data_IF_488720747864
#
_entry.id   IF_488720747864
#
_cell.length_a   1.000
_cell.length_b   1.000
_cell.length_c   1.000
_cell.angle_alpha   90.00
_cell.angle_beta   90.00
_cell.angle_gamma   90.00
#
_symmetry.space_group_name_H-M   'P 1'
#
loop_
_entity.id
_entity.type
_entity.pdbx_description
1 polymer ?
#
# COMPACT_ATOMS: atom_id res chain seq x y z
N UNK A 1 -17.03 -9.37 -5.54
CA UNK A 1 -16.25 -9.24 -6.66
C UNK A 1 -14.96 -8.64 -6.33
N UNK A 2 -13.70 -9.01 -6.05
CA UNK A 2 -12.62 -8.18 -5.45
C UNK A 2 -11.89 -7.12 -6.31
N UNK A 3 -12.08 -5.81 -6.22
CA UNK A 3 -11.59 -4.97 -6.84
C UNK A 3 -9.79 -4.96 -7.37
N UNK A 4 -9.18 -5.83 -6.83
CA UNK A 4 -7.85 -6.03 -7.11
C UNK A 4 -7.10 -7.10 -7.06
N UNK A 5 -7.53 -8.40 -7.68
CA UNK A 5 -7.39 -9.68 -8.29
C UNK A 5 -5.87 -9.87 -9.12
N UNK A 6 -5.24 -9.93 -8.20
CA UNK A 6 -3.61 -10.37 -8.85
C UNK A 6 -2.10 -9.13 -8.44
N UNK A 7 -2.96 -8.02 -7.81
CA UNK A 7 -2.31 -7.05 -7.01
C UNK A 7 -1.12 -7.55 -6.06
N UNK A 8 -0.22 -7.07 -5.55
CA UNK A 8 0.64 -7.19 -4.72
C UNK A 8 0.01 -6.33 -3.77
N UNK A 9 -0.34 -6.78 -2.39
CA UNK A 9 -1.26 -5.83 -1.34
C UNK A 9 -0.77 -6.70 -0.26
N UNK A 10 -1.32 -5.51 0.91
CA UNK A 10 -1.38 -5.83 2.57
C UNK A 10 -2.07 -6.33 2.54
N UNK A 11 -2.64 -7.93 3.62
CA UNK A 11 -3.50 -8.33 4.03
C UNK A 11 -4.68 -7.27 4.64
N UNK A 12 -6.00 -7.44 3.78
CA UNK A 12 -7.23 -6.77 4.28
C UNK A 12 -8.58 -6.37 3.42
N UNK A 13 -9.30 -6.05 4.08
CA UNK A 13 -10.53 -5.93 3.28
C UNK A 13 -11.90 -5.26 3.66
N UNK A 14 -12.86 -5.53 3.71
CA UNK A 14 -14.03 -4.59 3.51
C UNK A 14 -14.49 -5.22 5.19
N UNK A 15 -14.83 -4.05 6.16
CA UNK A 15 -15.62 -4.05 7.16
C UNK A 15 -17.10 -5.13 6.66
N UNK A 16 -17.20 -5.83 7.75
CA UNK A 16 -18.33 -6.76 7.98
C UNK A 16 -18.81 -6.88 9.03
N UNK A 17 -20.27 -7.43 9.13
CA UNK A 17 -21.50 -6.77 10.07
C UNK A 17 -20.61 -8.28 11.48
N UNK A 18 -20.21 -7.52 12.25
CA UNK A 18 -19.66 -7.96 13.69
C UNK A 18 -18.08 -7.71 13.82
N UNK A 19 -17.56 -7.58 13.02
CA UNK A 19 -16.28 -6.94 13.47
C UNK A 19 -16.41 -5.75 14.20
N UNK A 20 -15.39 -5.78 15.45
CA UNK A 20 -15.54 -4.75 16.54
C UNK A 20 -15.21 -3.46 16.35
N UNK A 21 -14.02 -3.38 15.19
CA UNK A 21 -13.45 -1.85 14.93
C UNK A 21 -12.33 -2.68 14.18
N UNK A 22 -11.35 -1.38 13.45
CA UNK A 22 -10.74 -1.53 12.37
C UNK A 22 -9.78 -2.36 12.61
N UNK A 23 -9.04 -2.93 13.48
CA UNK A 23 -8.09 -3.74 14.24
C UNK A 23 -9.00 -5.38 14.35
N UNK A 24 -10.18 -5.64 14.51
CA UNK A 24 -10.77 -6.59 14.34
C UNK A 24 -10.93 -6.82 12.79
N UNK A 25 -11.52 -6.17 12.17
CA UNK A 25 -11.31 -6.31 10.33
C UNK A 25 -10.04 -6.72 9.81
N UNK A 26 -9.03 -5.99 10.41
CA UNK A 26 -7.67 -6.10 9.91
C UNK A 26 -7.00 -7.46 10.33
N UNK A 27 -7.37 -8.12 11.45
CA UNK A 27 -7.38 -9.17 12.03
C UNK A 27 -7.89 -10.54 11.37
N UNK A 28 -8.80 -10.49 11.09
CA UNK A 28 -9.85 -11.00 10.49
C UNK A 28 -9.56 -11.30 9.32
N UNK A 29 -9.36 -10.62 8.45
CA UNK A 29 -8.49 -10.66 6.73
C UNK A 29 -7.23 -11.34 7.04
N UNK A 30 -6.11 -10.53 8.12
CA UNK A 30 -4.89 -11.43 7.95
C UNK A 30 -5.25 -12.45 8.15
N UNK A 31 -6.10 -13.33 9.19
CA UNK A 31 -6.18 -14.47 9.47
C UNK A 31 -6.69 -15.39 7.84
N UNK A 32 -7.71 -15.09 7.48
CA UNK A 32 -8.36 -15.46 6.03
C UNK A 32 -7.37 -15.63 5.45
N UNK A 33 -6.71 -14.57 5.25
CA UNK A 33 -6.10 -14.69 3.72
C UNK A 33 -4.62 -15.57 3.76
N UNK A 34 -4.02 -15.20 5.39
CA UNK A 34 -2.90 -15.76 5.15
C UNK A 34 -2.48 -16.29 6.61
N UNK A 35 -3.22 -16.59 7.30
CA UNK A 35 -3.50 -17.36 8.87
C UNK A 35 -2.74 -16.57 9.52
N UNK A 36 -2.55 -15.36 9.68
CA UNK A 36 -2.15 -14.45 11.06
C UNK A 36 -3.11 -14.85 12.37
N UNK A 37 -2.35 -15.11 13.29
CA UNK A 37 -3.38 -15.78 14.57
C UNK A 37 -3.60 -14.57 15.06
N UNK A 38 -4.47 -14.49 15.19
CA UNK A 38 -5.95 -13.60 16.21
C UNK A 38 -5.21 -13.30 18.03
N UNK A 39 -4.13 -14.24 17.89
CA UNK A 39 -3.72 -13.91 19.23
C UNK A 39 -3.38 -12.77 20.03
N UNK A 40 -3.62 -11.95 20.26
CA UNK A 40 -2.98 -10.43 20.96
C UNK A 40 -1.45 -10.29 21.11
N UNK A 41 -1.41 -11.08 22.28
CA UNK A 41 0.48 -11.49 23.06
C UNK A 41 1.38 -12.30 21.45
N UNK A 42 0.94 -12.86 20.55
CA UNK A 42 1.65 -13.01 19.17
C UNK A 42 1.82 -11.96 18.01
N UNK A 43 0.77 -11.41 18.52
CA UNK A 43 0.59 -10.45 17.08
C UNK A 43 -0.05 -9.81 17.52
N UNK A 44 0.94 -8.12 18.34
CA UNK A 44 0.20 -7.01 18.97
C UNK A 44 0.01 -5.80 17.82
N UNK A 45 -1.08 -5.29 18.39
CA UNK A 45 -1.11 -4.00 17.53
C UNK A 45 -0.47 -3.00 18.33
N UNK A 46 0.27 -1.89 17.13
CA UNK A 46 1.06 -1.07 17.79
C UNK A 46 0.31 0.27 17.37
N UNK A 47 -0.25 0.51 16.29
CA UNK A 47 -1.18 1.91 16.35
C UNK A 47 -1.53 1.68 15.28
N UNK A 48 -2.56 2.79 14.79
CA UNK A 48 -3.66 2.64 13.03
C UNK A 48 -3.15 4.12 13.30
N UNK A 49 -2.20 4.22 11.41
CA UNK A 49 -2.05 4.87 10.79
C UNK A 49 -3.46 6.15 10.20
N UNK A 50 -3.24 7.33 9.78
CA UNK A 50 -4.40 8.15 9.35
C UNK A 50 -5.28 7.64 8.20
N UNK A 51 -5.66 7.48 7.86
CA UNK A 51 -6.55 7.16 7.01
C UNK A 51 -6.39 7.60 5.32
N UNK A 52 -6.82 6.58 4.69
CA UNK A 52 -6.33 6.62 3.60
C UNK A 52 -7.22 7.01 2.46
N UNK A 53 -8.05 7.99 1.19
CA UNK A 53 -8.63 7.26 0.11
C UNK A 53 -8.20 7.12 -1.21
N UNK A 54 -8.53 6.17 -1.58
CA UNK A 54 -8.52 5.29 -2.62
C UNK A 54 -9.31 5.84 -3.92
N UNK A 55 -8.66 5.69 -5.58
CA UNK A 55 -9.14 6.19 -5.98
C UNK A 55 -10.66 6.05 -7.23
N UNK A 56 -11.39 5.12 -6.27
CA UNK A 56 -12.21 4.46 -6.11
C UNK A 56 -13.51 5.28 -4.59
N UNK A 57 -12.61 6.15 -4.00
CA UNK A 57 -13.26 6.53 -2.84
C UNK A 57 -13.70 5.92 -1.55
N UNK A 58 -13.10 4.74 -1.31
CA UNK A 58 -13.33 3.74 -0.45
C UNK A 58 -12.07 4.43 0.63
N UNK A 59 -12.14 4.69 2.00
CA UNK A 59 -11.33 4.83 2.72
C UNK A 59 -10.76 3.75 3.35
N UNK A 60 -9.50 3.56 3.45
CA UNK A 60 -9.06 2.20 4.48
C UNK A 60 -8.20 3.29 5.54
N UNK A 61 -8.68 2.20 6.68
CA UNK A 61 -7.15 2.48 8.21
C UNK A 61 -6.06 1.64 8.27
N UNK A 62 -5.10 2.00 8.09
CA UNK A 62 -3.99 0.80 7.70
C UNK A 62 -3.64 0.64 9.28
N UNK A 63 -4.08 -0.61 9.75
CA UNK A 63 -3.63 -1.19 11.14
C UNK A 63 -2.49 -2.09 11.41
N UNK A 64 -1.27 -1.46 11.98
CA UNK A 64 -0.03 -1.96 12.05
C UNK A 64 0.17 -2.67 13.21
N UNK A 65 0.71 -3.99 12.68
CA UNK A 65 0.76 -4.86 13.81
C UNK A 65 2.43 -5.27 13.82
N UNK A 66 3.04 -5.87 15.10
CA UNK A 66 4.15 -6.60 15.60
C UNK A 66 4.23 -7.87 15.79
N UNK A 67 4.68 -8.95 14.83
CA UNK A 67 4.58 -10.26 15.55
C UNK A 67 5.66 -10.38 16.37
N UNK A 68 5.51 -10.55 17.73
CA UNK A 68 6.65 -11.35 18.58
C UNK A 68 6.77 -12.67 18.33
N UNK A 69 6.12 -13.41 17.85
CA UNK A 69 6.48 -14.36 17.74
C UNK A 69 6.69 -15.23 16.45
N UNK A 70 8.44 -15.50 16.68
CA UNK A 70 8.58 -15.70 15.11
C UNK A 70 8.89 -16.59 14.54
N UNK A 71 8.17 -17.74 15.40
CA UNK A 71 7.79 -19.41 15.11
C UNK A 71 6.49 -19.23 14.35
N UNK A 72 5.97 -18.28 13.97
CA UNK A 72 4.81 -18.14 13.17
C UNK A 72 4.59 -18.80 11.64
N UNK A 73 3.94 -19.93 11.72
CA UNK A 73 4.30 -20.31 9.78
C UNK A 73 2.77 -19.88 9.54
N UNK A 74 2.96 -18.80 8.19
CA UNK A 74 1.71 -18.17 7.49
C UNK A 74 0.86 -19.82 7.01
N UNK A 75 -0.27 -19.59 6.47
CA UNK A 75 -1.27 -20.40 6.04
C UNK A 75 -1.81 -19.70 5.15
N UNK A 76 -1.67 -20.09 3.86
CA UNK A 76 -2.40 -19.32 2.62
C UNK A 76 -3.17 -19.65 2.19
N UNK A 77 -4.77 -18.90 2.33
CA UNK A 77 -5.83 -19.43 1.61
C UNK A 77 -5.37 -19.20 0.04
N UNK A 78 -5.58 -20.51 -0.82
CA UNK A 78 -5.09 -20.33 -2.03
C UNK A 78 -5.97 -19.65 -3.36
N UNK A 79 -7.08 -19.45 -2.67
CA UNK A 79 -8.26 -18.86 -3.29
C UNK A 79 -8.13 -17.43 -3.08
N UNK A 80 -7.08 -16.87 -2.60
CA UNK A 80 -7.13 -15.43 -2.07
C UNK A 80 -5.71 -14.76 -2.82
N UNK A 81 -4.85 -15.67 -2.00
CA UNK A 81 -3.57 -15.28 -1.94
C UNK A 81 -2.68 -16.44 -2.37
N UNK A 82 -2.03 -16.07 -3.80
CA UNK A 82 -1.52 -16.81 -4.82
C UNK A 82 0.21 -17.05 -4.20
N UNK A 83 0.90 -15.96 -3.66
CA UNK A 83 2.01 -15.55 -2.73
C UNK A 83 1.89 -15.06 -1.78
N UNK A 84 2.85 -15.40 -0.89
CA UNK A 84 3.43 -14.35 0.17
C UNK A 84 5.29 -13.90 0.26
N UNK A 85 5.27 -12.88 0.58
CA UNK A 85 6.62 -12.48 0.69
C UNK A 85 6.30 -11.71 1.72
N UNK A 86 7.76 -10.90 1.80
CA UNK A 86 8.38 -9.85 2.80
C UNK A 86 9.39 -9.00 2.33
N UNK A 87 9.40 -7.64 2.72
CA UNK A 87 10.50 -6.71 2.12
C UNK A 87 10.97 -6.12 3.72
N UNK A 88 11.93 -5.85 3.28
CA UNK A 88 12.64 -4.93 4.41
C UNK A 88 11.65 -3.18 4.62
N UNK A 89 10.93 -3.00 5.36
CA UNK A 89 9.98 -1.98 5.57
C UNK A 89 10.90 -0.95 5.60
N UNK A 90 12.51 -0.75 6.12
CA UNK A 90 13.44 0.66 5.36
C UNK A 90 13.78 0.73 3.88
N UNK A 91 13.56 -0.23 2.80
CA UNK A 91 13.97 0.00 1.40
C UNK A 91 12.86 0.87 1.03
N UNK A 92 11.78 0.64 1.67
CA UNK A 92 10.73 2.05 1.08
C UNK A 92 10.98 2.93 1.45
N UNK A 93 12.55 3.57 1.60
CA UNK A 93 12.88 4.99 2.15
C UNK A 93 13.55 5.55 1.19
N UNK A 94 14.27 4.38 0.15
CA UNK A 94 15.28 4.61 -0.53
C UNK A 94 14.39 4.67 -2.40
N UNK A 95 15.07 5.28 -2.86
CA UNK A 95 14.89 5.22 -4.48
C UNK A 95 15.90 4.29 -5.13
N UNK A 96 17.47 4.01 -4.84
CA UNK A 96 17.73 3.14 -5.23
C UNK A 96 18.39 2.03 -4.06
N UNK A 97 18.78 0.37 -5.13
CA UNK A 97 19.24 -0.11 -3.83
C UNK A 97 20.43 -0.10 -3.18
N UNK A 98 21.29 0.45 -3.96
CA UNK A 98 22.64 0.33 -3.45
C UNK A 98 22.44 1.56 -2.29
N UNK A 99 21.22 2.60 -1.60
CA UNK A 99 20.94 3.23 -0.90
C UNK A 99 20.49 2.58 0.35
N UNK A 100 20.18 1.58 0.47
CA UNK A 100 19.13 0.22 1.37
C UNK A 100 20.55 -0.08 2.00
N UNK A 101 20.61 -0.13 3.34
CA UNK A 101 21.11 -0.96 4.03
C UNK A 101 20.91 -1.96 4.03
N UNK A 102 21.90 -2.73 3.75
CA UNK A 102 21.97 -4.40 4.16
C UNK A 102 21.18 -4.93 2.84
N UNK A 103 20.94 -4.49 1.57
CA UNK A 103 20.10 -4.88 0.39
C UNK A 103 20.82 -6.35 0.31
N UNK A 104 21.72 -6.68 0.07
CA UNK A 104 22.33 -7.65 -0.44
C UNK A 104 21.85 -9.06 0.70
N UNK A 105 20.64 -9.25 1.58
CA UNK A 105 20.67 -10.50 2.34
C UNK A 105 19.41 -10.95 1.85
N UNK A 106 18.82 -10.89 0.38
CA UNK A 106 18.04 -11.82 -0.62
C UNK A 106 16.64 -11.34 0.24
N UNK A 107 15.94 -10.41 -0.13
CA UNK A 107 14.90 -9.54 0.17
C UNK A 107 13.63 -10.95 0.98
N UNK A 108 13.72 -11.01 2.27
CA UNK A 108 14.14 -12.34 3.02
C UNK A 108 12.05 -12.96 2.85
N UNK A 109 12.50 -14.32 1.96
CA UNK A 109 11.80 -15.62 2.23
C UNK A 109 11.67 -16.04 3.54
N UNK A 110 10.98 -15.55 4.55
CA UNK A 110 10.63 -16.06 5.68
C UNK A 110 10.02 -16.97 5.22
N UNK A 111 10.20 -18.17 4.68
CA UNK A 111 9.88 -19.37 5.28
C UNK A 111 10.68 -20.19 6.24
N UNK A 112 10.05 -20.84 7.72
CA UNK A 112 10.63 -20.72 8.84
C UNK A 112 11.73 -21.62 8.64
N UNK A 113 12.70 -21.93 9.58
CA UNK A 113 13.55 -22.82 10.00
C UNK A 113 13.60 -24.07 9.56
N UNK A 114 13.69 -24.42 8.74
CA UNK A 114 13.44 -25.96 8.34
C UNK A 114 14.44 -26.54 8.55
N UNK A 115 14.56 -27.80 8.55
CA UNK A 115 15.65 -29.26 9.34
C UNK A 115 16.73 -29.19 8.22
N UNK A 116 17.71 -29.06 8.39
CA UNK A 116 18.83 -29.13 7.62
C UNK A 116 18.66 -30.17 5.90
N UNK A 117 18.47 -31.09 6.33
CA UNK A 117 18.11 -32.21 5.40
C UNK A 117 17.39 -32.11 4.62
N UNK A 118 16.15 -30.92 4.85
CA UNK A 118 15.33 -30.47 3.96
C UNK A 118 15.77 -29.28 3.23
N UNK A 119 16.65 -28.56 3.44
CA UNK A 119 17.36 -27.73 2.82
C UNK A 119 17.98 -27.67 1.77
N UNK A 120 18.69 -29.10 1.59
CA UNK A 120 19.53 -29.53 0.70
C UNK A 120 18.53 -30.37 -0.26
N UNK A 121 17.22 -30.26 -0.41
CA UNK A 121 16.49 -30.82 -0.85
C UNK A 121 15.68 -29.91 -1.94
N UNK A 122 15.59 -28.86 -1.46
CA UNK A 122 15.14 -27.82 -2.15
C UNK A 122 15.65 -26.71 -3.07
N UNK A 123 15.53 -26.98 -4.29
CA UNK A 123 16.01 -26.40 -5.59
C UNK A 123 16.45 -24.53 -4.98
N UNK A 124 17.28 -23.94 -4.86
CA UNK A 124 17.62 -22.58 -4.93
C UNK A 124 16.53 -21.84 -5.70
N UNK A 125 15.86 -20.50 -4.77
CA UNK A 125 14.98 -20.22 -5.45
C UNK A 125 15.44 -19.75 -7.08
N UNK A 126 14.69 -19.42 -7.97
CA UNK A 126 15.47 -19.16 -9.71
C UNK A 126 15.66 -17.58 -9.56
N UNK A 127 17.27 -17.71 -9.99
CA UNK A 127 17.76 -16.25 -10.01
C UNK A 127 16.58 -14.97 -10.70
N UNK A 128 16.19 -13.99 -9.83
CA UNK A 128 15.53 -12.89 -10.07
C UNK A 128 16.02 -12.03 -11.21
N UNK A 129 16.03 -12.18 -12.37
CA UNK A 129 16.71 -11.19 -13.14
C UNK A 129 15.50 -10.18 -13.32
N UNK A 130 16.24 -8.87 -13.29
CA UNK A 130 14.54 -7.57 -13.24
C UNK A 130 14.88 -7.73 -14.83
N UNK A 131 13.50 -7.12 -15.56
CA UNK A 131 13.40 -7.24 -16.76
C UNK A 131 14.05 -5.52 -17.33
N UNK A 132 14.98 -5.70 -18.60
CA UNK A 132 15.43 -4.87 -19.76
C UNK A 132 14.16 -3.88 -19.82
N UNK A 133 14.72 -2.50 -20.12
CA UNK A 133 15.34 -1.97 -20.54
C UNK A 133 16.18 -0.72 -19.75
N UNK A 134 17.58 -0.36 -20.20
CA UNK A 134 18.79 0.60 -19.39
C UNK A 134 18.99 0.54 -18.03
N UNK A 135 19.76 -0.98 -17.59
CA UNK A 135 20.77 -1.14 -17.36
C UNK A 135 21.32 -0.72 -15.90
N UNK A 136 20.94 -1.75 -14.67
CA UNK A 136 21.46 -2.72 -13.73
C UNK A 136 21.09 -2.50 -12.19
N UNK A 137 20.57 -3.95 -12.10
CA UNK A 137 20.60 -3.86 -10.29
C UNK A 137 21.56 -5.20 -10.03
N UNK A 138 22.20 -5.58 -9.15
CA UNK A 138 23.62 -6.43 -9.25
C UNK A 138 24.90 -6.17 -8.96
N UNK A 139 25.15 -4.70 -9.15
CA UNK A 139 26.48 -3.74 -8.78
C UNK A 139 26.24 -2.48 -9.01
N UNK A 140 24.70 -1.83 -9.53
CA UNK A 140 24.45 -0.18 -9.74
C UNK A 140 24.21 0.25 -11.14
N UNK A 141 23.57 0.71 -11.48
CA UNK A 141 22.17 2.01 -11.52
C UNK A 141 20.81 1.48 -12.06
N UNK A 142 19.63 0.38 -11.73
CA UNK A 142 18.68 0.60 -12.34
C UNK A 142 17.71 1.36 -10.78
N UNK A 143 16.24 1.71 -11.25
CA UNK A 143 15.80 2.43 -10.39
C UNK A 143 14.80 1.13 -9.60
N UNK A 144 15.06 1.45 -8.01
CA UNK A 144 14.15 0.21 -7.28
C UNK A 144 12.52 0.80 -7.26
N UNK A 145 12.90 2.21 -7.12
CA UNK A 145 11.68 3.30 -6.71
C UNK A 145 11.50 3.80 -7.99
N UNK A 146 9.91 3.66 -8.63
CA UNK A 146 9.55 4.88 -9.44
C UNK A 146 8.35 5.68 -8.95
N UNK A 147 7.43 6.54 -9.73
CA UNK A 147 6.61 7.11 -9.26
C UNK A 147 5.79 7.76 -10.94
N UNK A 148 4.93 8.01 -10.53
CA UNK A 148 3.69 8.88 -11.76
C UNK A 148 3.24 9.60 -10.97
N UNK A 149 2.79 11.09 -11.29
CA UNK A 149 1.74 11.82 -11.03
C UNK A 149 -0.11 11.31 -11.87
N UNK A 150 -0.29 11.40 -11.39
CA UNK A 150 -1.80 11.47 -11.43
C UNK A 150 -2.80 12.53 -11.06
N UNK A 151 -3.84 12.42 -12.09
CA UNK A 151 -5.39 12.97 -11.42
C UNK A 151 -6.37 12.05 -10.90
N UNK A 152 -6.26 12.51 -9.47
CA UNK A 152 -6.88 11.88 -8.24
C UNK A 152 -8.43 12.27 -8.99
N UNK A 153 -9.42 11.49 -8.77
CA UNK A 153 -10.71 11.38 -9.05
C UNK A 153 -11.77 11.24 -10.17
N UNK A 154 -10.83 11.28 -11.38
CA UNK A 154 -11.05 10.89 -12.48
C UNK A 154 -11.23 9.53 -13.10
N UNK A 155 -12.25 8.56 -12.43
CA UNK A 155 -11.99 7.18 -12.32
C UNK A 155 -13.70 7.26 -12.73
N UNK A 156 -14.23 7.67 -13.52
CA UNK A 156 -16.03 8.10 -13.88
C UNK A 156 -15.57 8.29 -15.24
N UNK A 157 -14.88 8.53 -16.17
CA UNK A 157 -14.89 8.61 -17.35
C UNK A 157 -13.73 8.03 -18.75
N UNK A 158 -13.42 7.11 -18.41
CA UNK A 158 -12.62 6.10 -19.70
C UNK A 158 -12.82 4.63 -19.20
N UNK A 159 -14.07 4.10 -19.30
CA UNK A 159 -14.21 2.92 -19.79
C UNK A 159 -13.89 2.12 -20.74
N UNK A 160 -12.49 2.75 -21.28
CA UNK A 160 -11.93 2.06 -22.69
C UNK A 160 -10.44 2.69 -22.53
N UNK A 161 -9.67 2.79 -21.32
CA UNK A 161 -8.19 3.35 -21.63
C UNK A 161 -7.73 2.31 -20.60
N UNK A 162 -8.29 0.83 -20.49
CA UNK A 162 -7.96 -0.49 -19.61
C UNK A 162 -6.32 -0.96 -20.24
N UNK A 163 -5.66 -1.11 -19.47
CA UNK A 163 -4.33 -2.15 -19.75
C UNK A 163 -3.08 -1.26 -20.35
N UNK A 164 -2.60 -0.31 -21.30
CA UNK A 164 -1.44 0.51 -21.43
C UNK A 164 -1.04 1.36 -20.43
N UNK A 165 -1.53 1.95 -19.61
CA UNK A 165 -0.61 2.57 -18.86
C UNK A 165 -0.18 2.18 -17.52
N UNK A 166 -0.04 0.72 -17.53
CA UNK A 166 0.71 0.44 -16.25
C UNK A 166 2.16 0.23 -16.84
N UNK A 167 2.38 0.03 -18.01
CA UNK A 167 4.13 -0.69 -18.28
C UNK A 167 5.07 0.20 -18.52
N UNK A 168 4.85 1.89 -18.35
CA UNK A 168 6.17 2.85 -18.03
C UNK A 168 6.09 3.59 -17.26
N UNK A 169 6.66 2.90 -16.38
CA UNK A 169 6.86 3.57 -14.83
C UNK A 169 8.44 4.35 -15.13
N UNK A 170 8.33 5.61 -16.15
CA UNK A 170 9.42 6.44 -15.98
C UNK A 170 8.51 7.74 -15.11
N UNK A 171 9.86 8.14 -14.02
CA UNK A 171 9.45 9.24 -13.58
C UNK A 171 8.52 10.45 -14.10
N UNK A 172 7.45 10.26 -13.87
CA UNK A 172 6.37 11.19 -14.88
C UNK A 172 5.92 12.12 -13.99
N UNK A 173 5.84 13.26 -14.26
CA UNK A 173 5.36 14.92 -13.55
C UNK A 173 4.22 15.35 -14.49
N UNK A 174 3.12 15.40 -14.06
CA UNK A 174 1.68 16.68 -14.36
C UNK A 174 2.22 17.31 -14.75
N UNK A 175 1.80 18.42 -16.11
CA UNK A 175 1.97 19.63 -16.01
C UNK A 175 0.84 20.44 -15.10
N UNK A 176 1.62 21.62 -14.24
CA UNK A 176 0.46 22.54 -13.37
C UNK A 176 -1.37 22.81 -14.28
N UNK A 177 -1.22 22.33 -15.86
CA UNK A 177 -2.32 23.22 -16.51
C UNK A 177 -3.41 21.79 -16.71
N UNK A 178 -2.80 20.87 -16.05
CA UNK A 178 -3.75 19.13 -16.40
C UNK A 178 -4.55 19.37 -15.33
N UNK A 179 -4.74 19.70 -13.94
CA UNK A 179 -5.69 19.38 -12.86
C UNK A 179 -6.40 20.61 -12.54
N UNK A 180 -7.51 20.52 -13.12
CA UNK A 180 -8.90 21.69 -13.06
C UNK A 180 -9.64 20.75 -12.27
N UNK A 181 -10.30 20.91 -11.01
CA UNK A 181 -11.29 20.26 -9.67
C UNK A 181 -10.28 19.33 -8.85
N UNK A 182 -10.19 18.12 -9.06
CA UNK A 182 -9.87 16.89 -8.32
C UNK A 182 -8.01 16.97 -7.91
N UNK A 183 -7.77 18.00 -8.39
CA UNK A 183 -5.88 18.37 -8.09
C UNK A 183 -5.02 16.46 -8.46
N UNK A 184 -3.91 16.71 -8.30
CA UNK A 184 -2.83 15.80 -8.49
C UNK A 184 -2.55 14.66 -7.01
N UNK A 185 -1.69 13.46 -7.43
CA UNK A 185 -1.64 12.14 -6.79
C UNK A 185 -0.38 11.66 -6.80
N UNK A 186 0.97 11.79 -6.09
CA UNK A 186 1.81 10.81 -6.71
C UNK A 186 0.94 9.54 -6.56
N UNK A 187 1.64 8.83 -7.45
CA UNK A 187 1.81 7.22 -7.40
C UNK A 187 3.27 6.55 -7.20
N UNK A 188 3.16 6.24 -6.17
CA UNK A 188 4.71 5.23 -6.10
C UNK A 188 4.40 4.01 -6.64
N UNK A 189 5.70 3.10 -7.14
CA UNK A 189 6.37 2.04 -7.11
C UNK A 189 7.27 1.31 -6.89
N UNK A 190 7.52 0.65 -6.22
CA UNK A 190 8.76 -0.59 -5.90
C UNK A 190 8.85 -1.83 -6.13
N UNK A 191 9.98 -1.86 -7.12
CA UNK A 191 10.15 -3.16 -7.36
C UNK A 191 10.22 -4.34 -6.45
N UNK A 192 10.23 -5.49 -6.25
CA UNK A 192 9.69 -6.53 -5.95
C UNK A 192 10.71 -7.31 -5.58
N UNK A 193 11.56 -7.51 -6.75
CA UNK A 193 12.51 -8.49 -7.22
C UNK A 193 12.33 -9.71 -7.34
N UNK A 194 11.04 -10.04 -7.84
CA UNK A 194 10.06 -10.97 -8.24
C UNK A 194 9.26 -10.75 -9.37
N UNK A 195 9.60 -10.06 -10.36
CA UNK A 195 9.05 -9.53 -11.22
C UNK A 195 8.88 -10.62 -12.68
N UNK A 196 10.15 -11.17 -12.49
CA UNK A 196 10.00 -11.99 -13.88
C UNK A 196 9.84 -13.68 -12.96
N UNK A 197 9.15 -13.49 -11.89
CA UNK A 197 8.28 -14.73 -11.65
C UNK A 197 6.54 -14.60 -11.20
N UNK A 198 6.51 -13.27 -12.03
CA UNK A 198 4.69 -13.03 -12.33
C UNK A 198 4.51 -12.31 -11.09
N UNK A 199 5.20 -11.72 -9.84
CA UNK A 199 4.91 -10.90 -8.86
C UNK A 199 5.20 -9.07 -9.40
N UNK A 200 3.64 -8.49 -9.09
CA UNK A 200 3.39 -7.09 -9.44
C UNK A 200 4.73 -6.79 -8.39
N UNK A 201 4.92 -5.26 -9.25
CA UNK A 201 5.79 -4.59 -8.07
C UNK A 201 4.67 -4.11 -6.80
N UNK A 202 5.36 -3.08 -5.72
CA UNK A 202 4.02 -2.68 -5.08
C UNK A 202 4.25 -1.20 -5.17
N UNK A 203 2.46 -1.17 -5.37
CA UNK A 203 2.38 0.08 -6.12
C UNK A 203 0.90 0.76 -5.27
N UNK A 204 0.97 2.14 -5.98
CA UNK A 204 -0.30 3.02 -5.51
C UNK A 204 -0.28 3.03 -3.87
N UNK A 205 -1.39 2.57 -3.35
CA UNK A 205 -1.94 2.96 -1.85
C UNK A 205 -1.27 1.97 -0.90
N UNK A 206 -0.84 0.54 -1.42
CA UNK A 206 -0.32 -0.31 -0.92
C UNK A 206 1.97 0.79 -0.72
N UNK A 207 2.17 1.15 -1.35
CA UNK A 207 3.29 1.88 -1.59
C UNK A 207 3.33 3.18 -0.74
N UNK A 208 2.20 3.82 -0.86
CA UNK A 208 2.07 5.14 0.10
C UNK A 208 1.89 4.60 1.80
N UNK A 209 1.42 3.72 1.84
CA UNK A 209 1.14 3.42 3.40
C UNK A 209 2.23 2.58 3.41
N UNK A 210 3.35 1.99 3.47
CA UNK A 210 4.14 1.56 3.68
C UNK A 210 5.77 2.49 3.56
N UNK A 211 5.34 3.41 2.78
CA UNK A 211 6.41 4.66 2.79
C UNK A 211 5.86 5.36 4.27
N UNK A 212 4.89 5.65 4.25
CA UNK A 212 4.48 6.29 5.72
C UNK A 212 4.72 5.69 7.19
N UNK A 213 4.80 3.78 7.16
CA UNK A 213 5.05 3.34 8.00
C UNK A 213 6.26 3.49 8.42
N UNK A 214 7.56 3.01 6.96
CA UNK A 214 8.67 3.15 7.74
C UNK A 214 9.14 4.45 7.61
N UNK A 215 8.56 5.90 7.54
CA UNK A 215 8.64 6.69 7.99
C UNK A 215 9.07 7.48 9.13
N UNK A 216 7.74 6.50 9.69
CA UNK A 216 7.29 6.71 11.43
C UNK A 216 8.59 5.85 11.91
N UNK A 217 8.38 4.51 11.74
CA UNK A 217 8.80 3.69 12.22
C UNK A 217 10.50 3.95 12.30
N UNK A 218 10.95 4.27 11.11
CA UNK A 218 12.87 4.65 11.28
C UNK A 218 12.60 6.00 11.66
N UNK A 219 11.75 7.46 12.27
CA UNK A 219 12.08 8.59 11.50
C UNK A 219 12.69 9.26 10.52
N UNK A 220 12.38 8.74 9.66
CA UNK A 220 13.42 8.98 8.39
C UNK A 220 12.41 9.20 7.17
N UNK A 221 12.58 10.39 6.87
CA UNK A 221 11.61 11.16 5.25
C UNK A 221 12.39 9.92 4.10
N UNK A 222 12.13 9.62 3.04
CA UNK A 222 12.52 8.98 1.93
C UNK A 222 12.89 9.88 1.10
N UNK A 223 14.09 9.42 0.31
CA UNK A 223 15.17 10.33 -0.33
C UNK A 223 14.70 10.35 -1.94
N UNK A 224 12.99 10.08 -1.83
CA UNK A 224 12.52 11.01 -3.21
C UNK A 224 11.23 11.46 -2.61
N UNK A 225 10.70 12.70 -3.59
CA UNK A 225 9.73 13.28 -2.77
C UNK A 225 8.46 12.77 -2.69
N UNK A 226 7.93 12.21 -1.65
CA UNK A 226 6.73 12.01 -0.76
C UNK A 226 5.36 12.15 -1.99
N UNK A 227 5.25 13.78 -2.11
CA UNK A 227 4.14 14.53 -2.86
C UNK A 227 4.55 14.96 -4.05
N UNK A 228 3.28 14.69 -5.08
CA UNK A 228 3.92 15.46 -6.29
C UNK A 228 3.73 17.21 -5.63
N UNK A 229 4.49 17.62 -6.73
CA UNK A 229 3.82 19.30 -6.80
C UNK A 229 2.21 19.76 -6.73
N UNK A 230 2.27 20.42 -5.46
CA UNK A 230 1.02 20.92 -5.54
C UNK A 230 -0.32 19.68 -4.82
N UNK A 231 0.26 19.05 -4.43
CA UNK A 231 -0.47 17.97 -4.53
C UNK A 231 -1.29 18.32 -2.98
N UNK A 232 -2.55 18.02 -2.54
CA UNK A 232 -3.59 18.16 -1.67
C UNK A 232 -3.20 16.54 -0.91
N UNK A 233 -3.11 17.37 0.51
CA UNK A 233 -3.02 16.32 1.41
C UNK A 233 -4.29 15.16 1.90
N UNK A 234 -4.01 14.52 1.75
CA UNK A 234 -4.91 13.47 2.71
C UNK A 234 -6.22 13.52 3.15
N UNK A 235 -6.20 14.07 4.14
CA UNK A 235 -7.38 15.29 4.80
C UNK A 235 -7.70 15.95 3.18
N UNK A 236 -7.08 17.08 3.08
CA UNK A 236 -7.76 17.56 1.76
C UNK A 236 -8.90 16.92 0.70
N UNK A 237 -8.24 15.59 0.59
CA UNK A 237 -8.53 14.75 -0.36
C UNK A 237 -9.72 14.10 0.27
N UNK A 238 -10.18 13.75 1.43
CA UNK A 238 -10.96 13.36 1.52
C UNK A 238 -12.36 14.46 2.20
N UNK A 239 -11.97 15.56 2.43
CA UNK A 239 -13.14 16.53 2.59
C UNK A 239 -13.29 16.95 1.18
N UNK A 240 -12.50 16.83 -0.07
CA UNK A 240 -12.78 17.54 -1.01
C UNK A 240 -13.56 16.46 -1.58
N UNK A 241 -13.60 15.18 -1.42
CA UNK A 241 -14.51 14.04 -1.84
C UNK A 241 -16.04 13.95 -1.37
N UNK A 242 -15.93 14.04 -0.06
CA UNK A 242 -17.30 14.33 0.92
C UNK A 242 -18.08 15.85 0.76
N UNK A 243 -17.61 16.52 0.21
CA UNK A 243 -17.98 17.81 0.18
C UNK A 243 -18.58 18.38 -1.13
N UNK A 244 -17.64 17.72 -2.17
CA UNK A 244 -17.79 18.06 -3.60
C UNK A 244 -17.79 17.11 -4.50
N UNK A 245 -17.87 15.52 -4.55
CA UNK A 245 -18.36 14.73 -5.21
C UNK A 245 -19.27 14.08 -4.53
N UNK A 246 -20.60 13.70 -5.74
CA UNK A 246 -21.80 12.67 -4.83
C UNK A 246 -21.28 11.97 -5.54
N UNK A 247 -20.06 10.82 -4.71
CA UNK A 247 -19.68 9.58 -4.83
C UNK A 247 -19.81 8.70 -3.57
N UNK A 248 -19.55 7.45 -3.71
CA UNK A 248 -19.89 6.59 -2.53
C UNK A 248 -19.55 7.09 -1.48
N UNK A 249 -18.77 7.53 -1.05
CA UNK A 249 -17.83 7.91 0.24
C UNK A 249 -19.25 9.18 0.41
N UNK A 250 -19.60 9.93 0.03
CA UNK A 250 -20.30 11.34 0.37
C UNK A 250 -21.74 10.32 0.77
N UNK A 251 -22.15 9.38 -0.11
CA UNK A 251 -23.45 8.58 0.44
C UNK A 251 -23.05 8.01 1.41
N UNK A 252 -22.32 7.43 1.77
CA UNK A 252 -22.18 6.68 3.28
C UNK A 252 -21.86 7.71 4.21
N UNK A 253 -21.31 8.98 4.35
CA UNK A 253 -21.59 9.96 4.89
C UNK A 253 -22.90 10.62 4.93
N UNK A 254 -23.78 10.44 4.36
CA UNK A 254 -25.04 11.34 4.69
C UNK A 254 -25.83 9.75 5.03
N UNK A 255 -25.47 8.49 4.95
CA UNK A 255 -26.17 7.91 5.41
C UNK A 255 -26.31 7.51 6.98
N UNK A 256 -24.80 7.56 7.51
CA UNK A 256 -24.57 7.20 8.58
C UNK A 256 -24.85 8.81 9.74
N UNK A 257 -25.29 9.66 9.04
CA UNK A 257 -25.51 10.68 9.47
C UNK A 257 -24.97 11.56 10.25
N UNK A 258 -23.61 11.63 9.55
CA UNK A 258 -22.21 12.10 9.71
C UNK A 258 -22.17 13.90 9.12
N UNK A 259 -22.87 14.13 7.94
CA UNK A 259 -23.20 15.15 6.61
C UNK A 259 -22.97 16.33 7.41
N UNK A 260 -23.58 16.06 9.01
CA UNK A 260 -23.37 17.89 9.61
C UNK A 260 -22.03 18.47 10.31
N UNK A 261 -21.33 17.48 10.13
CA UNK A 261 -19.62 17.23 11.10
C UNK A 261 -18.62 17.80 9.61
N UNK A 262 -19.02 17.01 8.77
CA UNK A 262 -18.59 16.84 7.35
C UNK A 262 -18.62 18.59 5.97
N UNK A 263 -19.95 18.89 6.71
CA UNK A 263 -20.56 20.27 5.64
C UNK A 263 -20.21 21.62 5.77
N UNK A 264 -19.08 21.67 7.19
CA UNK A 264 -18.90 22.95 7.26
C UNK A 264 -17.46 23.67 6.77
N UNK A 265 -17.14 24.69 6.37
CA UNK A 265 -15.49 24.97 5.94
C UNK A 265 -15.08 25.68 7.13
N UNK A 266 -16.16 25.82 8.39
CA UNK A 266 -15.15 26.61 9.80
C UNK A 266 -14.69 25.42 10.60
N UNK A 267 -13.28 25.95 10.69
CA UNK A 267 -12.48 25.38 11.47
C UNK A 267 -12.78 24.93 12.45
N UNK A 268 -13.02 23.90 13.21
CA UNK A 268 -12.68 23.31 14.45
C UNK A 268 -12.37 21.84 14.38
N UNK A 269 -11.02 21.05 14.94
CA UNK A 269 -9.89 20.16 14.54
C UNK A 269 -10.48 19.08 13.63
N UNK A 270 -10.05 19.53 12.51
CA UNK A 270 -10.25 18.75 11.46
C UNK A 270 -9.27 16.97 12.03
N UNK A 271 -8.98 17.11 12.95
CA UNK A 271 -8.36 15.46 13.63
C UNK A 271 -9.53 15.19 13.99
N UNK A 272 -10.25 15.50 15.00
CA UNK A 272 -11.50 14.81 15.72
C UNK A 272 -12.23 14.24 14.84
N UNK A 273 -12.55 15.02 13.58
CA UNK A 273 -13.62 14.82 12.62
C UNK A 273 -13.21 13.34 12.12
N UNK A 274 -11.60 12.85 11.84
CA UNK A 274 -10.85 11.87 10.81
C UNK A 274 -11.21 10.74 12.06
N UNK A 275 -11.57 10.83 13.50
CA UNK A 275 -12.01 9.69 13.96
C UNK A 275 -13.14 9.19 14.03
N UNK A 276 -14.11 10.00 13.38
CA UNK A 276 -15.81 8.93 13.12
C UNK A 276 -15.99 8.67 11.69
N UNK A 277 -15.14 8.37 10.69
CA UNK A 277 -14.65 7.80 9.58
C UNK A 277 -14.23 6.58 10.02
#
# INVERSE_FOLDING_TARGET
MRTYAHDTALPGGKYEEGDIDAEGTARREAYEEIGLPIDHEKVKKLCELEKFITGNSLIVTPVIFIITDHTLTPLLNPEEVKRLFSMPLNSFLFSRPSKIPSFHYNISHRISSIPNWVIDSIPPPPIVNYSLDKGQVGGKEGRFYGFRDIIWGNTLSSSNSSINNYLSFENTELKDNESQGQGKVRMHRFLTGREGQGVKPVYGLTAAILIQTASIGYDQFPDFPFHAPGQKSMTERILYEIRHVEGPLRRAVEVEGLWDDWKSEEGHDDQQKKAKL
#
